data_IF_383856378534
#
_entry.id   IF_383856378534
#
_cell.length_a   1.000
_cell.length_b   1.000
_cell.length_c   1.000
_cell.angle_alpha   90.00
_cell.angle_beta   90.00
_cell.angle_gamma   90.00
#
_symmetry.space_group_name_H-M   'P 1'
#
loop_
_entity.id
_entity.type
_entity.pdbx_description
1 polymer ?
#
# COMPACT_ATOMS: atom_id res chain seq x y z
N UNK A 1 -12.05 -24.58 -8.21
CA UNK A 1 -12.52 -24.97 -6.93
C UNK A 1 -12.98 -22.98 -6.52
N UNK A 2 -14.39 -23.12 -5.76
CA UNK A 2 -15.20 -22.07 -5.89
C UNK A 2 -15.94 -21.94 -4.18
N UNK A 3 -15.60 -20.67 -3.25
CA UNK A 3 -15.97 -20.67 -1.78
C UNK A 3 -17.03 -19.68 -1.81
N UNK A 4 -18.63 -19.78 -2.38
CA UNK A 4 -19.61 -19.27 -2.35
C UNK A 4 -20.15 -17.73 -1.57
N UNK A 5 -19.44 -17.75 -0.40
CA UNK A 5 -19.35 -16.86 0.57
C UNK A 5 -18.05 -16.69 1.41
N UNK A 6 -18.16 -15.36 1.62
CA UNK A 6 -17.03 -14.56 3.30
C UNK A 6 -17.71 -13.94 3.66
N UNK A 7 -18.01 -14.09 4.84
CA UNK A 7 -18.45 -13.23 6.29
C UNK A 7 -17.56 -12.18 7.12
N UNK A 8 -16.48 -11.51 6.27
CA UNK A 8 -15.99 -10.13 6.74
C UNK A 8 -15.52 -10.66 8.36
N UNK A 9 -15.99 -9.53 8.98
CA UNK A 9 -16.02 -9.70 10.48
C UNK A 9 -16.17 -10.91 11.31
N UNK A 10 -17.20 -11.73 10.74
CA UNK A 10 -17.69 -12.55 11.75
C UNK A 10 -16.87 -14.20 11.40
N UNK A 11 -16.02 -14.04 10.52
CA UNK A 11 -15.13 -14.89 10.51
C UNK A 11 -13.55 -14.55 11.49
N UNK A 12 -13.35 -13.57 11.75
CA UNK A 12 -12.22 -13.41 12.35
C UNK A 12 -12.25 -14.00 13.81
N UNK A 13 -13.24 -14.35 14.93
CA UNK A 13 -13.10 -14.69 15.79
C UNK A 13 -12.39 -16.31 15.68
N UNK A 14 -12.77 -16.89 14.55
CA UNK A 14 -11.99 -18.23 13.95
C UNK A 14 -10.60 -17.98 14.04
N UNK A 15 -10.02 -17.06 13.04
CA UNK A 15 -8.86 -16.94 13.47
C UNK A 15 -8.22 -16.73 14.54
N UNK A 16 -8.46 -16.05 15.56
CA UNK A 16 -8.41 -15.85 17.22
C UNK A 16 -8.24 -17.06 17.92
N UNK A 17 -9.62 -18.32 17.70
CA UNK A 17 -9.48 -19.26 18.14
C UNK A 17 -8.46 -20.32 17.83
N UNK A 18 -8.29 -20.19 16.41
CA UNK A 18 -7.20 -21.12 15.57
C UNK A 18 -5.68 -20.42 16.06
N UNK A 19 -5.62 -19.17 16.31
CA UNK A 19 -4.51 -18.80 17.17
C UNK A 19 -3.57 -19.25 18.17
N UNK A 20 -4.52 -18.82 18.88
CA UNK A 20 -4.52 -19.06 20.40
C UNK A 20 -5.22 -20.55 21.02
N UNK A 21 -5.33 -21.97 20.35
CA UNK A 21 -6.05 -23.17 20.99
C UNK A 21 -4.80 -23.56 20.35
N UNK A 22 -4.20 -23.46 18.97
CA UNK A 22 -3.60 -24.39 18.15
C UNK A 22 -2.59 -23.81 17.20
N UNK A 23 -2.10 -23.05 18.07
CA UNK A 23 -0.76 -21.53 17.23
C UNK A 23 -0.92 -21.70 15.46
N UNK A 24 -1.86 -21.79 15.02
CA UNK A 24 -2.38 -21.51 13.91
C UNK A 24 -2.52 -19.87 13.32
N UNK A 25 -1.56 -19.51 12.17
CA UNK A 25 -1.91 -18.80 12.04
C UNK A 25 -3.00 -18.86 10.34
N UNK A 26 -4.01 -18.07 10.03
CA UNK A 26 -4.62 -17.86 8.79
C UNK A 26 -4.12 -17.90 7.17
N UNK A 27 -3.67 -16.91 7.64
CA UNK A 27 -2.80 -15.92 6.68
C UNK A 27 -1.60 -15.69 6.74
N UNK A 28 -0.10 -15.48 6.37
CA UNK A 28 0.93 -15.05 6.44
C UNK A 28 1.51 -14.46 4.91
N UNK A 29 2.34 -13.61 4.95
CA UNK A 29 3.12 -12.72 3.74
C UNK A 29 4.19 -13.90 3.72
N UNK A 30 5.02 -14.16 2.49
CA UNK A 30 6.06 -14.24 1.78
C UNK A 30 7.44 -14.09 2.35
N UNK A 31 8.39 -14.35 2.60
CA UNK A 31 9.25 -13.77 3.25
C UNK A 31 9.97 -11.86 2.27
N UNK A 32 9.71 -12.55 1.52
CA UNK A 32 9.83 -11.62 -0.15
C UNK A 32 8.02 -11.57 -1.10
N UNK A 33 7.62 -9.92 -1.16
CA UNK A 33 6.73 -9.52 -1.24
C UNK A 33 6.70 -10.02 -3.47
N UNK A 34 5.78 -10.25 -4.08
CA UNK A 34 5.60 -10.28 -5.09
C UNK A 34 4.92 -9.12 -6.03
N UNK A 35 4.12 -8.94 -5.13
CA UNK A 35 2.93 -7.56 -5.83
C UNK A 35 3.09 -6.46 -4.72
N UNK A 36 3.22 -4.97 -5.68
CA UNK A 36 2.69 -3.97 -4.80
C UNK A 36 1.29 -3.37 -4.91
N UNK A 37 1.22 -2.77 -4.05
CA UNK A 37 -0.17 -1.84 -4.10
C UNK A 37 0.08 -0.78 -3.96
N UNK A 38 0.21 -0.17 -5.51
CA UNK A 38 0.48 1.05 -5.62
C UNK A 38 -0.37 2.39 -6.06
N UNK A 39 -0.59 3.34 -6.47
CA UNK A 39 -1.33 4.25 -6.61
C UNK A 39 -1.05 5.43 -7.69
N UNK A 40 -2.52 5.62 -8.57
CA UNK A 40 -2.87 6.17 -9.63
C UNK A 40 -3.76 7.06 -9.45
N UNK A 41 -3.50 8.69 -9.99
CA UNK A 41 -3.97 9.73 -9.58
C UNK A 41 -5.47 9.97 -10.46
N UNK A 42 -6.82 10.21 -9.38
CA UNK A 42 -8.15 10.31 -10.28
C UNK A 42 -8.48 11.03 -11.00
N UNK A 43 -7.33 12.56 -10.63
CA UNK A 43 -7.62 13.91 -11.09
C UNK A 43 -6.35 14.68 -11.70
N UNK A 44 -6.40 15.53 -12.36
CA UNK A 44 -4.81 16.36 -12.32
C UNK A 44 -4.65 17.06 -11.20
N UNK A 45 -3.17 16.85 -10.42
CA UNK A 45 -2.75 17.13 -9.42
C UNK A 45 -1.44 18.09 -9.49
N UNK A 46 -1.32 19.37 -8.78
CA UNK A 46 -0.39 20.27 -8.76
C UNK A 46 0.74 20.25 -7.78
N UNK A 47 2.17 20.57 -8.11
CA UNK A 47 2.86 20.77 -6.70
C UNK A 47 2.40 21.30 -5.61
N UNK A 48 2.36 20.78 -4.32
CA UNK A 48 1.93 21.55 -3.40
C UNK A 48 0.25 20.64 -2.56
N UNK A 49 -0.46 20.19 -3.70
CA UNK A 49 -1.73 19.63 -2.92
C UNK A 49 -1.29 18.40 -2.18
N UNK A 50 -2.14 18.58 -1.31
CA UNK A 50 -2.85 17.48 -0.78
C UNK A 50 -2.98 16.11 -1.05
N UNK A 51 -2.55 15.14 -0.99
CA UNK A 51 -3.88 13.72 -0.91
C UNK A 51 -4.30 13.51 0.37
N UNK A 52 -5.49 13.18 -0.36
CA UNK A 52 -6.81 12.83 0.41
C UNK A 52 -6.38 11.25 1.13
N UNK A 53 -7.67 10.76 1.13
CA UNK A 53 -7.39 9.02 1.47
C UNK A 53 -7.77 8.30 0.67
N UNK A 54 -7.86 7.33 0.30
CA UNK A 54 -8.23 6.02 -0.50
C UNK A 54 -9.57 5.98 0.32
N UNK A 55 -10.54 5.91 -1.42
CA UNK A 55 -12.04 6.09 -1.48
C UNK A 55 -12.15 7.17 -1.75
N UNK A 56 -11.35 8.46 -1.68
CA UNK A 56 -11.83 9.96 -2.01
C UNK A 56 -11.66 10.53 -3.37
N UNK A 57 -11.10 11.53 -3.68
CA UNK A 57 -10.94 12.16 -4.87
C UNK A 57 -9.64 11.98 -5.27
N UNK A 58 -8.23 12.23 -4.52
CA UNK A 58 -6.90 12.21 -5.56
C UNK A 58 -6.31 11.33 -6.14
N UNK A 59 -6.47 9.64 -5.52
CA UNK A 59 -6.30 8.78 -6.46
C UNK A 59 -6.67 7.45 -5.65
N UNK A 60 -6.59 6.26 -6.95
CA UNK A 60 -6.87 4.76 -6.40
C UNK A 60 -5.75 3.96 -6.21
N UNK A 61 -6.19 2.83 -5.64
CA UNK A 61 -4.72 1.71 -5.99
C UNK A 61 -4.74 0.89 -6.85
N UNK A 62 -3.45 0.38 -7.43
CA UNK A 62 -3.15 -0.33 -8.47
C UNK A 62 -2.23 -1.11 -8.10
N UNK A 63 -2.30 -2.30 -8.45
CA UNK A 63 -1.35 -3.54 -8.38
C UNK A 63 -0.32 -3.78 -9.43
N UNK A 64 0.87 -4.04 -8.72
CA UNK A 64 2.15 -3.60 -9.86
C UNK A 64 2.81 -4.79 -9.73
N UNK A 65 3.49 -5.75 -10.18
CA UNK A 65 4.58 -6.56 -9.60
C UNK A 65 5.86 -5.70 -9.04
N UNK A 66 5.83 -6.41 -7.93
CA UNK A 66 7.28 -5.89 -6.77
C UNK A 66 8.34 -5.45 -7.04
N UNK A 67 9.03 -6.20 -7.75
CA UNK A 67 10.18 -5.18 -9.11
C UNK A 67 9.40 -4.58 -9.73
N UNK A 68 8.56 -4.33 -10.86
CA UNK A 68 7.97 -2.84 -11.63
C UNK A 68 7.98 -2.17 -10.84
N UNK A 69 7.28 -2.26 -9.44
CA UNK A 69 7.36 -1.23 -8.80
C UNK A 69 7.99 -0.66 -8.26
N UNK A 70 8.93 -1.20 -7.62
CA UNK A 70 10.59 -0.66 -7.30
C UNK A 70 11.09 0.01 -8.44
N UNK A 71 11.36 -0.65 -9.83
CA UNK A 71 12.18 0.22 -11.06
C UNK A 71 11.42 1.22 -11.82
N UNK A 72 9.84 1.87 -11.07
CA UNK A 72 9.55 2.75 -11.41
C UNK A 72 9.38 3.52 -10.26
N UNK A 73 10.04 3.48 -8.93
CA UNK A 73 10.10 4.47 -7.91
C UNK A 73 8.51 4.60 -7.51
N UNK A 74 7.59 3.62 -7.73
CA UNK A 74 6.04 3.71 -7.38
C UNK A 74 5.92 3.65 -5.53
N UNK A 75 5.12 4.72 -5.23
CA UNK A 75 5.00 4.23 -3.61
C UNK A 75 3.87 3.31 -3.43
N UNK A 76 4.26 3.02 -2.23
CA UNK A 76 2.55 2.20 -1.88
C UNK A 76 2.11 2.70 -0.99
N UNK A 77 0.66 2.73 -1.95
CA UNK A 77 -0.85 3.13 -1.51
C UNK A 77 -1.13 3.21 -0.22
N UNK A 78 -0.51 2.91 0.88
CA UNK A 78 -1.07 2.82 2.24
C UNK A 78 -0.04 3.75 2.94
N UNK A 79 0.94 4.54 2.28
CA UNK A 79 2.03 5.71 2.71
C UNK A 79 1.63 6.91 2.27
N UNK A 80 0.28 6.98 1.52
CA UNK A 80 -0.02 8.66 0.69
C UNK A 80 -1.24 9.16 1.20
N UNK A 81 -1.83 8.93 2.20
CA UNK A 81 -2.93 9.59 2.93
C UNK A 81 -2.35 10.59 3.80
N UNK A 82 -2.83 12.19 3.47
CA UNK A 82 -1.81 13.31 4.06
C UNK A 82 -0.52 13.24 3.20
N UNK A 83 -0.46 12.77 2.43
CA UNK A 83 1.06 13.16 1.33
C UNK A 83 1.07 14.42 0.64
N UNK A 84 2.09 14.58 0.19
CA UNK A 84 2.08 16.09 -0.77
C UNK A 84 2.43 15.54 -2.06
N UNK A 85 1.97 16.59 -3.24
CA UNK A 85 2.64 16.78 -4.52
C UNK A 85 3.81 17.02 -4.50
N UNK A 86 4.92 16.76 -5.17
CA UNK A 86 5.77 17.30 -5.29
C UNK A 86 6.39 18.38 -6.45
N UNK A 87 5.52 17.34 -7.45
CA UNK A 87 5.75 17.69 -9.09
C UNK A 87 4.43 17.13 -9.76
N UNK A 88 4.21 18.00 -11.15
CA UNK A 88 2.37 17.82 -11.43
C UNK A 88 2.51 15.96 -11.82
N UNK A 89 1.07 15.89 -12.01
CA UNK A 89 0.55 14.54 -11.64
C UNK A 89 -0.68 14.74 -12.58
N UNK A 90 -0.65 14.18 -14.10
CA UNK A 90 -1.61 13.78 -14.50
C UNK A 90 -2.73 12.62 -13.98
N UNK A 91 -4.18 13.21 -14.90
CA UNK A 91 -5.04 11.74 -14.47
C UNK A 91 -4.59 10.56 -15.01
N UNK A 92 -4.57 9.57 -14.67
CA UNK A 92 -4.35 8.06 -14.54
C UNK A 92 -2.64 7.69 -15.04
N UNK A 93 -1.77 9.25 -13.95
CA UNK A 93 -0.47 8.55 -14.20
C UNK A 93 -0.05 8.11 -12.59
N UNK A 94 1.26 7.29 -12.19
CA UNK A 94 1.25 7.13 -11.30
C UNK A 94 2.14 7.43 -9.88
N UNK A 95 1.40 7.81 -9.50
CA UNK A 95 2.47 8.35 -7.45
C UNK A 95 3.50 7.77 -7.64
N UNK A 96 4.30 8.43 -8.13
CA UNK A 96 5.92 7.74 -7.55
C UNK A 96 6.79 8.73 -6.50
N UNK A 97 8.38 8.32 -5.89
CA UNK A 97 9.36 9.20 -5.26
C UNK A 97 9.25 10.63 -6.37
N UNK A 98 9.10 10.29 -7.41
CA UNK A 98 9.47 11.24 -8.25
C UNK A 98 8.18 12.27 -8.30
N UNK A 99 7.07 12.50 -7.52
CA UNK A 99 6.19 13.16 -7.86
C UNK A 99 5.19 13.10 -6.66
N UNK A 100 5.59 12.43 -5.59
CA UNK A 100 4.94 12.82 -4.35
C UNK A 100 5.54 12.50 -3.13
N UNK A 101 4.93 12.94 -1.79
CA UNK A 101 5.89 12.62 -1.00
C UNK A 101 4.56 12.00 0.54
N UNK A 102 4.87 10.67 1.25
CA UNK A 102 4.25 10.49 2.33
C UNK A 102 4.28 11.49 3.36
N UNK A 103 3.81 11.65 3.82
CA UNK A 103 3.53 12.91 5.23
C UNK A 103 4.67 12.32 6.47
N UNK A 104 4.89 13.26 6.82
CA UNK A 104 6.49 13.41 7.99
C UNK A 104 6.14 12.81 8.82
N UNK A 105 6.95 12.03 9.46
CA UNK A 105 6.77 11.50 10.68
C UNK A 105 5.58 10.67 10.87
N UNK A 106 5.31 9.92 9.74
CA UNK A 106 4.44 8.85 9.41
C UNK A 106 4.81 7.32 10.31
N UNK A 107 4.17 6.49 11.37
CA UNK A 107 4.91 5.39 11.83
C UNK A 107 4.68 4.19 10.91
N UNK A 108 3.72 4.14 9.46
CA UNK A 108 3.75 2.83 8.48
C UNK A 108 4.79 3.49 7.79
N UNK A 109 4.85 5.02 7.43
CA UNK A 109 6.66 4.83 6.72
C UNK A 109 7.68 4.61 7.04
N UNK A 110 8.00 4.66 8.36
CA UNK A 110 9.11 4.00 8.92
C UNK A 110 9.17 2.76 9.06
N UNK A 111 7.91 1.76 9.71
CA UNK A 111 8.09 0.57 9.13
C UNK A 111 7.83 -0.05 7.94
N UNK A 112 7.61 0.72 7.06
CA UNK A 112 7.99 0.16 5.35
C UNK A 112 9.41 0.48 5.41
N UNK A 113 9.89 1.71 5.50
CA UNK A 113 11.97 1.94 6.00
C UNK A 113 12.41 0.44 6.21
N UNK A 114 12.00 0.16 7.09
CA UNK A 114 12.36 -1.36 8.22
C UNK A 114 12.35 -2.42 7.36
N UNK A 115 11.03 -2.23 7.12
CA UNK A 115 10.62 -3.97 5.64
C UNK A 115 11.47 -3.92 4.79
N UNK A 116 11.51 -2.58 3.71
CA UNK A 116 12.46 -2.97 2.87
C UNK A 116 13.84 -3.07 3.03
N UNK A 117 14.43 -2.46 4.43
CA UNK A 117 15.93 -2.96 4.68
C UNK A 117 15.75 -4.54 4.91
N UNK A 118 14.69 -4.82 5.42
CA UNK A 118 15.11 -6.54 5.90
C UNK A 118 14.68 -7.42 4.62
N UNK A 119 13.96 -6.57 3.49
CA UNK A 119 13.90 -7.79 2.73
C UNK A 119 14.86 -7.88 1.46
N UNK A 120 15.56 -6.80 1.41
CA UNK A 120 16.47 -5.99 0.33
C UNK A 120 17.77 -5.28 0.35
N UNK A 121 18.18 -5.48 1.81
CA UNK A 121 19.08 -4.77 2.51
C UNK A 121 19.06 -3.41 2.21
N UNK A 122 20.40 -2.73 3.02
CA UNK A 122 20.67 -1.62 2.10
C UNK A 122 21.25 -0.61 1.46
#
# INVERSE_FOLDING_TARGET
>A
FHRPYHLTSLEVPLTCARAVLYGKADMVPLSRPVAEVCAVAKKDLKPGDRLDAIGQYSYRAFVLEAGDARARGALPCGLLEGGTVTAPIARGALLTKANAAPPEGSRIAELRARQDALVHGA
#
